data_IF_991322247918
#
_entry.id   IF_991322247918
#
_cell.length_a   1.000
_cell.length_b   1.000
_cell.length_c   1.000
_cell.angle_alpha   90.00
_cell.angle_beta   90.00
_cell.angle_gamma   90.00
#
_symmetry.space_group_name_H-M   'P 1'
#
loop_
_entity.id
_entity.type
_entity.pdbx_description
1 polymer ?
#
# COMPACT_ATOMS: atom_id res chain seq x y z
N UNK A 1 -9.20 -31.03 6.77
CA UNK A 1 -8.75 -29.35 6.61
C UNK A 1 -8.60 -28.63 7.58
N UNK A 2 -7.76 -28.85 8.29
CA UNK A 2 -6.91 -28.16 9.69
C UNK A 2 -7.20 -26.56 9.27
N UNK A 3 -6.93 -26.47 8.55
CA UNK A 3 -6.66 -24.68 8.17
C UNK A 3 -7.06 -24.33 7.18
N UNK A 4 -8.68 -23.89 7.96
CA UNK A 4 -9.55 -23.65 6.51
C UNK A 4 -9.94 -22.26 6.64
N UNK A 5 -9.90 -21.17 8.10
CA UNK A 5 -10.29 -20.06 7.51
C UNK A 5 -8.87 -19.63 6.93
N UNK A 6 -7.48 -20.04 7.51
CA UNK A 6 -6.51 -19.58 6.78
C UNK A 6 -5.98 -19.95 5.13
N UNK A 7 -6.74 -20.91 4.68
CA UNK A 7 -6.94 -21.47 3.31
C UNK A 7 -7.45 -19.99 2.40
N UNK A 8 -8.78 -19.77 3.26
CA UNK A 8 -10.32 -18.98 2.81
C UNK A 8 -9.60 -17.53 2.12
N UNK A 9 -8.62 -16.93 3.59
CA UNK A 9 -8.08 -15.91 3.66
C UNK A 9 -7.17 -15.51 2.61
N UNK A 10 -5.76 -16.85 2.18
CA UNK A 10 -5.03 -16.41 1.09
C UNK A 10 -5.73 -15.76 0.33
N UNK A 11 -6.46 -17.16 -0.59
CA UNK A 11 -7.14 -17.74 -1.25
C UNK A 11 -8.10 -16.30 -1.42
N UNK A 12 -8.95 -15.06 -0.90
CA UNK A 12 -9.46 -13.99 -0.56
C UNK A 12 -8.54 -12.98 -1.32
N UNK A 13 -7.42 -13.05 -0.44
CA UNK A 13 -6.31 -12.09 -0.37
C UNK A 13 -5.76 -12.52 -2.21
N UNK A 14 -5.16 -13.73 -2.55
CA UNK A 14 -5.02 -13.76 -4.50
C UNK A 14 -5.71 -13.21 -5.21
N UNK A 15 -7.42 -13.68 -5.10
CA UNK A 15 -8.40 -13.32 -5.81
C UNK A 15 -8.79 -12.17 -5.97
N UNK A 16 -8.71 -11.06 -5.42
CA UNK A 16 -8.19 -9.59 -5.23
C UNK A 16 -7.08 -8.89 -6.07
N UNK A 17 -5.64 -9.48 -5.58
CA UNK A 17 -4.70 -9.15 -6.03
C UNK A 17 -4.92 -9.72 -7.97
N UNK A 18 -5.33 -10.68 -8.18
CA UNK A 18 -5.49 -11.08 -9.77
C UNK A 18 -6.12 -10.40 -10.23
N UNK A 19 -7.76 -10.09 -9.48
CA UNK A 19 -8.67 -8.62 -10.46
C UNK A 19 -7.45 -7.54 -10.12
N UNK A 20 -7.18 -6.91 -9.43
CA UNK A 20 -6.56 -6.24 -9.07
C UNK A 20 -5.40 -5.70 -10.34
N UNK A 21 -4.69 -6.69 -10.35
CA UNK A 21 -3.88 -6.98 -11.68
C UNK A 21 -4.38 -6.78 -13.11
N UNK A 22 -5.56 -8.02 -12.99
CA UNK A 22 -6.34 -7.95 -14.94
C UNK A 22 -6.81 -6.05 -14.66
N UNK A 23 -7.03 -5.80 -13.66
CA UNK A 23 -7.72 -4.28 -13.87
C UNK A 23 -6.59 -3.37 -14.12
N UNK A 24 -6.02 -3.39 -13.24
CA UNK A 24 -4.62 -2.32 -14.00
C UNK A 24 -3.65 -2.86 -15.34
N UNK A 25 -3.76 -3.63 -15.69
CA UNK A 25 -3.23 -4.17 -16.84
C UNK A 25 -4.02 -3.16 -18.24
N UNK A 26 -4.99 -4.24 -17.97
CA UNK A 26 -6.68 -3.31 -18.39
C UNK A 26 -5.97 -1.85 -18.73
N UNK A 27 -6.29 -1.08 -17.84
CA UNK A 27 -6.06 0.03 -17.70
C UNK A 27 -4.63 0.67 -18.71
N UNK A 28 -3.61 0.00 -18.20
CA UNK A 28 -2.14 0.43 -18.56
C UNK A 28 -2.58 -0.39 -20.12
N UNK A 29 -3.44 -1.57 -20.80
CA UNK A 29 -3.18 -1.22 -21.95
C UNK A 29 -4.00 0.16 -22.82
N UNK A 30 -5.10 0.46 -22.45
CA UNK A 30 -6.09 1.56 -23.01
C UNK A 30 -5.29 2.94 -22.71
N UNK A 31 -4.98 2.86 -21.61
CA UNK A 31 -4.05 4.16 -21.18
C UNK A 31 -2.66 4.57 -21.92
N UNK A 32 -1.91 3.57 -21.95
CA UNK A 32 -0.48 3.77 -21.75
C UNK A 32 0.28 4.34 -20.54
N UNK A 33 -0.18 4.75 -19.12
CA UNK A 33 0.37 5.59 -18.25
C UNK A 33 1.16 4.49 -17.35
N UNK A 34 2.40 4.77 -17.17
CA UNK A 34 3.43 4.23 -16.79
C UNK A 34 2.70 3.79 -14.99
N UNK A 35 2.42 4.38 -14.48
CA UNK A 35 1.38 4.00 -13.24
C UNK A 35 0.72 2.60 -12.77
N UNK A 36 -0.43 2.42 -14.01
CA UNK A 36 -1.13 1.65 -14.37
C UNK A 36 -0.35 0.28 -14.56
N UNK A 37 1.14 0.41 -15.02
CA UNK A 37 1.82 -0.61 -15.27
C UNK A 37 2.31 -1.45 -13.95
N UNK A 38 2.83 -0.42 -13.07
CA UNK A 38 3.60 -0.57 -11.72
C UNK A 38 2.48 -0.76 -11.14
N UNK A 39 1.35 -0.69 -10.82
CA UNK A 39 -0.31 -0.89 -10.30
C UNK A 39 -0.06 -2.38 -10.33
N UNK A 40 -0.24 -3.11 -11.86
CA UNK A 40 -0.65 -4.42 -12.01
C UNK A 40 0.69 -5.51 -11.46
N UNK A 41 2.28 -4.41 -11.89
CA UNK A 41 3.31 -5.51 -10.83
C UNK A 41 3.00 -5.69 -9.57
N UNK A 42 2.79 -5.03 -9.03
CA UNK A 42 2.53 -4.64 -7.24
C UNK A 42 1.45 -5.45 -7.46
N UNK A 43 0.43 -5.34 -7.84
CA UNK A 43 -0.09 -6.87 -7.40
C UNK A 43 -0.10 -7.87 -7.46
N UNK A 44 0.65 -8.11 -9.32
CA UNK A 44 0.91 -9.58 -9.68
C UNK A 44 2.05 -10.05 -8.45
N UNK A 45 2.98 -9.23 -8.14
CA UNK A 45 4.06 -9.53 -7.15
C UNK A 45 3.54 -10.35 -5.89
N UNK A 46 2.61 -9.14 -5.34
CA UNK A 46 1.56 -9.45 -4.19
C UNK A 46 1.15 -10.98 -4.29
N UNK A 47 0.23 -10.79 -5.32
CA UNK A 47 -0.45 -12.21 -5.44
C UNK A 47 0.07 -13.38 -5.59
N UNK A 48 1.75 -13.34 -6.13
CA UNK A 48 2.21 -14.46 -6.29
C UNK A 48 2.50 -14.85 -4.42
N UNK A 49 2.84 -13.91 -3.67
CA UNK A 49 2.96 -14.52 -2.49
C UNK A 49 1.84 -15.17 -1.86
N UNK A 50 0.88 -14.70 -2.22
CA UNK A 50 -0.76 -15.30 -1.71
C UNK A 50 -1.13 -16.55 -2.04
N UNK A 51 -0.51 -16.44 -3.47
CA UNK A 51 -1.02 -17.79 -4.20
C UNK A 51 0.35 -18.96 -3.69
N UNK A 52 1.20 -18.99 -3.69
CA UNK A 52 2.41 -19.67 -2.98
C UNK A 52 1.52 -20.52 -1.86
N UNK A 53 1.13 -19.49 -0.96
CA UNK A 53 0.50 -20.04 0.11
C UNK A 53 -0.91 -20.91 0.47
N UNK A 54 -1.76 -20.46 -0.87
CA UNK A 54 -3.01 -21.33 -1.22
C UNK A 54 -2.69 -22.17 -1.62
N UNK A 55 -1.23 -22.22 -2.40
CA UNK A 55 -1.81 -23.83 -3.19
C UNK A 55 -1.05 -24.63 -1.96
N UNK A 56 0.36 -24.16 -1.08
CA UNK A 56 0.80 -24.92 -0.49
C UNK A 56 -0.07 -25.44 0.93
N UNK A 57 -1.29 -24.82 1.61
CA UNK A 57 -2.64 -24.97 1.98
C UNK A 57 -3.09 -25.51 1.09
N UNK A 58 -3.65 -25.66 0.43
CA UNK A 58 -4.59 -26.48 -0.41
C UNK A 58 -3.75 -28.10 -0.68
N UNK A 59 -2.41 -27.84 -1.07
CA UNK A 59 -1.90 -29.30 -1.82
C UNK A 59 -1.71 -30.28 -0.45
N UNK A 60 -0.64 -29.65 0.76
CA UNK A 60 -0.21 -30.00 1.41
C UNK A 60 -1.20 -30.47 2.64
N UNK A 61 -1.76 -29.20 2.71
CA UNK A 61 -2.92 -29.14 4.31
C UNK A 61 -1.98 -28.93 5.83
N UNK A 62 -1.06 -28.06 5.49
CA UNK A 62 0.00 -27.54 6.29
C UNK A 62 0.61 -26.32 5.82
N UNK A 63 0.50 -25.07 6.84
CA UNK A 63 1.74 -23.94 6.66
C UNK A 63 3.40 -24.47 5.66
N UNK A 64 3.33 -23.75 4.71
CA UNK A 64 4.85 -23.03 4.17
C UNK A 64 5.95 -22.87 5.54
N UNK A 65 6.58 -23.65 5.44
CA UNK A 65 7.76 -23.80 6.77
C UNK A 65 8.95 -22.80 6.06
N UNK A 66 8.65 -23.08 5.06
CA UNK A 66 9.86 -22.00 4.37
C UNK A 66 9.49 -20.70 3.33
N UNK A 67 9.15 -19.39 3.60
CA UNK A 67 8.43 -18.34 3.62
C UNK A 67 8.98 -17.51 2.48
N UNK A 68 10.22 -17.91 1.98
CA UNK A 68 11.22 -16.96 1.14
C UNK A 68 10.59 -16.59 -0.28
N UNK A 69 9.54 -17.94 -1.00
CA UNK A 69 8.83 -17.18 -2.08
C UNK A 69 8.08 -16.02 -1.70
N UNK A 70 7.01 -16.09 -0.79
CA UNK A 70 6.05 -15.48 -0.63
C UNK A 70 6.65 -14.41 -0.09
N UNK A 71 7.64 -14.15 0.54
CA UNK A 71 8.62 -12.94 1.66
C UNK A 71 8.56 -11.95 0.27
N UNK A 72 9.52 -12.82 -0.87
CA UNK A 72 10.46 -11.83 -1.75
C UNK A 72 8.52 -11.60 -3.33
N UNK A 73 7.85 -12.47 -2.73
CA UNK A 73 6.34 -11.19 -3.27
C UNK A 73 6.34 -10.31 -2.88
N UNK A 74 5.99 -10.45 -1.52
CA UNK A 74 5.49 -8.95 -1.01
C UNK A 74 6.43 -8.10 -0.95
N UNK A 75 8.03 -8.31 -0.85
CA UNK A 75 8.91 -7.25 -1.06
C UNK A 75 8.97 -7.21 -2.24
N UNK A 76 8.85 -7.46 -3.11
CA UNK A 76 8.95 -7.27 -4.37
C UNK A 76 7.70 -6.11 -5.09
N UNK A 77 6.31 -6.24 -4.17
CA UNK A 77 5.73 -5.36 -4.67
C UNK A 77 5.65 -4.24 -3.81
N UNK A 78 6.54 -3.66 -2.46
CA UNK A 78 6.60 -2.63 -2.28
C UNK A 78 7.89 -1.92 -3.37
N UNK A 79 8.69 -2.46 -3.93
CA UNK A 79 9.58 -1.55 -5.04
C UNK A 79 8.66 -1.36 -5.72
N UNK A 80 7.48 -1.76 -6.54
CA UNK A 80 6.78 -1.03 -7.25
C UNK A 80 5.74 -0.24 -6.83
N UNK A 81 5.65 -0.14 -5.76
CA UNK A 81 4.90 0.43 -4.62
C UNK A 81 5.48 2.21 -4.31
N UNK A 82 6.92 1.82 -3.92
CA UNK A 82 7.68 2.83 -3.60
C UNK A 82 8.40 3.25 -4.97
N UNK A 83 8.49 2.85 -6.31
CA UNK A 83 8.30 3.33 -7.63
C UNK A 83 6.70 4.35 -8.14
N UNK A 84 5.69 3.80 -7.40
CA UNK A 84 4.54 4.88 -7.99
C UNK A 84 4.62 6.14 -7.04
N UNK A 85 5.10 5.99 -5.70
CA UNK A 85 5.27 6.95 -4.61
C UNK A 85 5.97 8.16 -5.39
N UNK A 86 7.14 7.53 -6.14
CA UNK A 86 8.06 8.37 -6.65
C UNK A 86 7.66 8.79 -8.03
N UNK A 87 7.33 8.70 -8.71
CA UNK A 87 6.75 8.70 -10.11
C UNK A 87 5.63 9.43 -10.18
N UNK A 88 4.77 9.54 -9.28
CA UNK A 88 3.35 9.80 -9.16
C UNK A 88 3.16 11.42 -8.81
N UNK A 89 3.77 11.85 -8.01
CA UNK A 89 3.88 13.26 -7.34
C UNK A 89 4.70 14.43 -8.02
N UNK A 90 4.67 15.58 -8.16
CA UNK A 90 5.21 16.53 -8.41
C UNK A 90 6.63 16.46 -7.97
N UNK A 91 7.55 17.12 -8.92
CA UNK A 91 9.18 17.55 -8.11
C UNK A 91 9.20 18.53 -7.04
N UNK A 92 7.97 18.93 -6.70
CA UNK A 92 7.68 20.16 -5.37
C UNK A 92 7.73 19.66 -4.50
N UNK A 93 6.71 18.44 -4.75
CA UNK A 93 6.33 17.50 -3.63
C UNK A 93 7.38 16.81 -3.38
N UNK A 94 7.99 15.78 -4.49
CA UNK A 94 9.53 15.16 -3.89
C UNK A 94 10.43 16.19 -3.08
N UNK A 95 10.63 17.24 -3.06
CA UNK A 95 11.61 18.02 -2.53
C UNK A 95 10.90 18.54 -1.56
N UNK A 96 9.48 18.45 -1.21
CA UNK A 96 8.99 18.92 0.24
C UNK A 96 9.53 18.04 1.34
N UNK A 97 10.11 18.96 2.20
CA UNK A 97 10.30 18.06 3.76
C UNK A 97 9.02 18.56 5.06
N UNK A 98 9.00 17.57 5.83
CA UNK A 98 8.40 18.17 6.79
C UNK A 98 8.94 16.99 8.00
N UNK A 99 8.67 17.83 9.14
CA UNK A 99 8.96 16.36 10.76
C UNK A 99 8.02 15.94 10.76
N UNK A 100 7.08 15.66 9.87
CA UNK A 100 5.71 14.66 10.44
C UNK A 100 6.30 13.13 9.77
N UNK A 101 6.99 13.32 8.79
CA UNK A 101 7.28 12.21 8.36
C UNK A 101 8.25 11.00 8.87
N UNK A 102 9.20 11.98 10.28
CA UNK A 102 9.48 11.07 11.12
C UNK A 102 8.89 10.11 11.94
N UNK A 103 7.48 10.29 11.96
CA UNK A 103 6.50 9.36 12.43
C UNK A 103 6.12 8.28 11.95
N UNK A 104 7.25 8.17 10.43
CA UNK A 104 6.73 6.59 9.78
C UNK A 104 8.23 5.92 10.64
N UNK A 105 9.75 6.20 10.82
CA UNK A 105 10.80 5.19 11.59
C UNK A 105 10.49 5.69 12.90
N UNK A 106 9.77 6.41 13.52
CA UNK A 106 9.49 6.15 15.35
C UNK A 106 8.55 5.19 15.05
N UNK A 107 7.41 4.29 14.43
CA UNK A 107 6.92 3.57 14.23
C UNK A 107 7.42 1.95 13.68
N UNK A 108 8.34 2.25 12.60
CA UNK A 108 9.13 0.86 12.19
C UNK A 108 10.15 0.46 12.88
N UNK A 109 10.62 1.10 13.47
CA UNK A 109 11.65 1.22 14.10
C UNK A 109 11.55 -0.34 15.54
N UNK A 110 10.39 0.37 16.25
CA UNK A 110 10.07 -0.50 17.38
C UNK A 110 9.41 -1.83 17.28
N UNK A 111 8.49 -1.85 15.85
CA UNK A 111 8.05 -3.04 15.27
C UNK A 111 8.86 -3.78 14.40
N UNK A 112 10.26 -3.22 13.72
CA UNK A 112 11.44 -3.66 13.83
C UNK A 112 11.92 -4.82 14.30
N UNK A 113 12.05 -3.79 15.41
CA UNK A 113 12.51 -4.69 16.97
C UNK A 113 11.92 -5.91 17.20
N UNK A 114 10.50 -5.83 17.06
CA UNK A 114 9.56 -7.09 18.14
C UNK A 114 9.83 -8.02 16.64
N UNK A 115 9.78 -8.05 15.45
CA UNK A 115 9.86 -8.74 14.09
C UNK A 115 11.13 -9.79 13.74
N UNK A 116 12.04 -8.97 14.19
CA UNK A 116 13.33 -9.95 14.68
C UNK A 116 13.46 -10.95 16.03
N UNK A 117 13.13 -10.71 16.32
CA UNK A 117 12.63 -11.92 17.84
C UNK A 117 11.57 -13.18 17.47
N UNK A 118 11.11 -12.99 16.15
CA UNK A 118 10.09 -13.85 15.79
C UNK A 118 10.20 -14.77 14.72
N UNK A 119 10.81 -13.84 13.96
CA UNK A 119 11.01 -14.40 12.44
C UNK A 119 12.22 -14.21 11.93
N UNK A 120 12.31 -14.23 10.41
CA UNK A 120 14.23 -13.72 9.95
C UNK A 120 14.33 -12.39 9.91
N UNK A 121 15.80 -12.59 10.31
CA UNK A 121 16.33 -11.24 10.35
C UNK A 121 16.26 -9.92 9.48
N UNK A 122 16.83 -11.14 7.91
CA UNK A 122 16.90 -10.40 6.62
C UNK A 122 15.58 -9.86 5.72
N UNK A 123 14.66 -10.76 6.06
CA UNK A 123 13.34 -10.46 5.50
C UNK A 123 12.47 -9.39 6.27
N UNK A 124 12.60 -9.36 7.40
CA UNK A 124 12.18 -8.40 8.31
C UNK A 124 12.51 -6.70 8.49
N UNK A 125 14.19 -7.01 7.86
CA UNK A 125 14.70 -6.18 7.35
C UNK A 125 14.13 -4.96 6.01
N UNK A 126 14.15 -5.73 5.11
CA UNK A 126 13.82 -5.43 4.01
C UNK A 126 12.11 -5.65 4.15
N UNK A 127 10.97 -5.76 4.74
CA UNK A 127 10.40 -5.62 5.06
C UNK A 127 10.27 -3.88 5.61
N UNK A 128 10.76 -4.18 6.67
CA UNK A 128 10.82 -2.70 7.75
C UNK A 128 11.23 -1.91 6.73
N UNK A 129 12.12 -1.64 6.08
CA UNK A 129 12.51 -0.59 5.02
C UNK A 129 11.46 -0.26 4.15
N UNK A 130 10.96 -0.94 3.40
CA UNK A 130 9.78 -0.96 2.20
C UNK A 130 8.55 -0.06 3.11
N UNK A 131 8.04 -0.60 4.23
CA UNK A 131 6.91 -0.09 5.02
C UNK A 131 7.14 1.31 5.54
N UNK A 132 8.24 1.54 6.34
CA UNK A 132 9.08 2.32 6.69
C UNK A 132 8.86 3.82 5.90
N UNK A 133 9.93 3.28 3.96
CA UNK A 133 9.95 4.51 3.17
C UNK A 133 8.38 4.79 2.26
N UNK A 134 7.73 3.37 2.22
CA UNK A 134 5.88 4.10 1.97
C UNK A 134 5.38 5.14 2.78
N UNK A 135 5.71 4.50 4.09
CA UNK A 135 4.84 5.77 5.17
C UNK A 135 5.35 6.53 5.05
N UNK A 136 6.54 6.95 5.06
CA UNK A 136 7.58 7.87 5.23
C UNK A 136 7.08 9.22 3.94
N UNK A 137 6.78 8.23 2.75
CA UNK A 137 6.40 8.86 1.50
C UNK A 137 5.54 9.54 1.28
N UNK A 138 4.39 9.02 2.01
CA UNK A 138 2.84 8.74 1.97
C UNK A 138 2.70 9.95 3.37
N UNK A 139 3.19 10.23 4.09
CA UNK A 139 2.76 11.13 5.17
C UNK A 139 3.35 12.51 4.49
N UNK A 140 4.74 12.66 3.60
CA UNK A 140 5.17 13.93 2.92
C UNK A 140 3.87 14.58 1.86
N UNK A 141 3.71 13.61 1.25
CA UNK A 141 2.50 14.07 0.21
C UNK A 141 1.20 14.86 0.82
N UNK A 142 0.68 13.39 1.52
CA UNK A 142 -0.87 14.35 2.39
C UNK A 142 -0.35 15.49 2.92
N UNK A 143 0.88 16.06 3.67
CA UNK A 143 1.28 17.23 4.33
C UNK A 143 1.45 17.91 3.32
N UNK A 144 1.91 17.70 1.89
CA UNK A 144 1.88 19.02 0.93
C UNK A 144 0.31 18.86 0.04
N UNK A 145 -0.39 18.12 0.33
CA UNK A 145 -1.48 18.36 -0.41
C UNK A 145 -2.24 19.17 0.28
N UNK A 146 -2.31 18.78 1.82
CA UNK A 146 -3.12 20.00 2.56
C UNK A 146 -2.63 21.49 2.46
N UNK A 147 -1.12 21.61 2.37
CA UNK A 147 -0.77 23.02 1.98
C UNK A 147 -1.06 23.53 1.12
N UNK A 148 -0.69 22.97 -0.01
CA UNK A 148 -1.59 23.42 -1.85
C UNK A 148 -3.14 23.62 -1.36
N UNK A 149 -4.25 22.60 -0.96
CA UNK A 149 -5.41 23.32 -0.73
C UNK A 149 -5.93 24.70 0.30
N UNK A 150 -4.97 24.96 1.33
CA UNK A 150 -5.32 25.99 1.64
C UNK A 150 -4.60 27.20 1.21
N UNK A 151 -3.68 26.93 0.59
CA UNK A 151 -3.02 28.30 -0.30
C UNK A 151 -3.81 28.49 -1.24
N UNK A 152 -4.59 27.41 -2.17
CA UNK A 152 -5.49 27.56 -2.76
C UNK A 152 -7.11 28.39 -2.54
N UNK A 153 -6.92 27.80 -0.85
CA UNK A 153 -8.89 28.20 -0.72
C UNK A 153 -7.95 29.91 -0.43
N UNK A 154 -7.49 30.11 0.34
CA UNK A 154 -6.51 31.27 0.60
C UNK A 154 -6.99 32.75 -1.11
N UNK A 155 -6.13 31.87 -1.89
CA UNK A 155 -6.12 32.69 -3.24
C UNK A 155 -7.28 32.70 -3.49
N UNK A 156 -8.45 32.01 -3.19
CA UNK A 156 -9.62 32.27 -4.11
C UNK A 156 -10.47 33.33 -3.36
N UNK A 157 -10.32 33.00 -1.81
CA UNK A 157 -10.77 34.31 -0.85
C UNK A 157 -10.55 35.90 -1.71
N UNK A 158 -8.62 35.91 -1.73
CA UNK A 158 -8.20 37.07 -2.34
C UNK A 158 -8.67 37.54 -3.66
N UNK A 159 -8.89 36.37 -4.83
CA UNK A 159 -9.08 36.64 -5.92
C UNK A 159 -10.85 36.89 -6.24
N UNK A 160 -11.40 36.38 -5.38
CA UNK A 160 -13.19 37.14 -5.50
C UNK A 160 -12.71 38.67 -5.50
N UNK A 161 -12.41 38.71 -4.43
CA UNK A 161 -12.22 40.24 -4.18
C UNK A 161 -11.66 41.11 -5.32
N UNK A 162 -10.51 40.36 -6.08
CA UNK A 162 -10.41 41.10 -7.27
C UNK A 162 -10.56 41.16 -8.40
N UNK A 163 -11.45 40.55 -8.88
CA UNK A 163 -12.03 40.28 -10.15
C UNK A 163 -12.45 39.13 -10.66
N UNK A 164 -13.54 39.16 -11.63
CA UNK A 164 -14.45 37.91 -12.23
C UNK A 164 -12.99 37.98 -13.45
N UNK A 165 -12.71 36.60 -13.76
CA UNK A 165 -11.84 36.74 -15.55
C UNK A 165 -11.01 35.50 -15.17
N UNK A 166 -10.87 34.81 -14.53
CA UNK A 166 -9.17 33.99 -14.46
C UNK A 166 -9.88 32.84 -15.08
N UNK A 167 -9.63 31.84 -16.11
CA UNK A 167 -9.44 30.69 -16.46
C UNK A 167 -9.07 29.58 -15.38
N UNK A 168 -9.86 28.66 -15.03
CA UNK A 168 -9.46 27.97 -13.75
C UNK A 168 -7.75 27.16 -14.71
N UNK A 169 -6.75 27.33 -14.31
CA UNK A 169 -5.52 26.48 -13.90
C UNK A 169 -6.42 25.33 -13.72
N UNK A 170 -5.49 24.39 -14.96
CA UNK A 170 -6.02 22.89 -14.79
C UNK A 170 -5.70 22.56 -13.27
N UNK A 171 -6.78 22.02 -12.49
CA UNK A 171 -6.24 21.63 -11.37
C UNK A 171 -5.27 20.43 -10.56
N UNK A 172 -3.91 20.84 -9.94
CA UNK A 172 -3.17 19.67 -9.88
C UNK A 172 -3.28 18.19 -9.51
N UNK A 173 -3.47 17.18 -9.94
CA UNK A 173 -3.78 16.19 -9.69
C UNK A 173 -4.20 15.64 -8.29
N UNK A 174 -4.85 15.25 -7.65
CA UNK A 174 -5.14 15.24 -6.24
C UNK A 174 -4.87 13.73 -5.99
N UNK A 175 -3.67 13.54 -5.17
CA UNK A 175 -3.14 12.82 -5.04
C UNK A 175 -3.40 12.46 -3.30
N UNK A 176 -4.17 13.05 -2.74
CA UNK A 176 -4.56 12.35 -0.96
C UNK A 176 -5.04 10.51 -0.52
N UNK A 177 -5.93 10.35 -2.17
CA UNK A 177 -6.85 9.37 -1.84
C UNK A 177 -5.25 8.33 -1.82
N UNK A 178 -4.35 8.58 -2.70
CA UNK A 178 -3.21 7.47 -3.03
C UNK A 178 -2.48 7.67 -1.78
N UNK A 179 -2.49 8.71 -1.28
CA UNK A 179 -1.12 8.67 -0.06
C UNK A 179 -2.48 8.01 1.06
N UNK A 180 -3.47 8.35 1.33
CA UNK A 180 -4.49 7.79 2.44
C UNK A 180 -4.14 6.24 2.16
N UNK A 181 -4.46 5.53 0.85
CA UNK A 181 -4.17 4.33 0.53
C UNK A 181 -3.55 3.75 1.43
N UNK A 182 -2.65 4.01 0.52
CA UNK A 182 -0.88 3.25 0.86
C UNK A 182 -0.65 3.70 2.89
N UNK A 183 -1.14 4.60 2.99
CA UNK A 183 -0.83 4.59 4.32
C UNK A 183 -1.80 3.88 4.92
N UNK A 184 -2.96 3.05 4.77
CA UNK A 184 -3.76 2.60 4.94
C UNK A 184 -3.06 0.94 5.15
N UNK A 185 -2.84 0.79 3.77
CA UNK A 185 -1.89 -0.48 3.40
C UNK A 185 -1.10 -0.65 4.15
N UNK A 186 -0.01 0.42 4.88
CA UNK A 186 1.46 0.43 5.46
C UNK A 186 0.82 0.12 6.92
N UNK A 187 -0.58 0.74 7.61
CA UNK A 187 -0.58 0.78 8.72
C UNK A 187 -1.71 -1.02 9.35
N UNK A 188 -2.07 -1.57 8.02
CA UNK A 188 -2.34 -2.97 8.09
C UNK A 188 -1.53 -4.28 8.22
N UNK A 189 -0.69 -3.47 7.66
CA UNK A 189 0.46 -4.49 7.39
C UNK A 189 1.66 -4.68 8.69
N UNK A 190 1.25 -3.42 9.32
CA UNK A 190 2.03 -3.78 11.04
C UNK A 190 1.12 -4.14 11.88
N UNK A 191 -0.16 -4.14 11.94
CA UNK A 191 -1.23 -5.03 12.47
C UNK A 191 -1.22 -5.79 12.34
N UNK A 192 -1.10 -6.51 10.98
CA UNK A 192 -1.14 -8.03 10.17
C UNK A 192 0.07 -8.80 10.78
N UNK A 193 1.06 -8.50 10.14
CA UNK A 193 2.36 -8.58 11.30
C UNK A 193 2.65 -8.83 13.09
N UNK A 194 2.13 -7.62 13.42
CA UNK A 194 1.82 -7.65 14.71
C UNK A 194 1.19 -8.81 15.39
N UNK A 195 -0.22 -8.87 15.19
CA UNK A 195 -0.67 -9.46 15.32
C UNK A 195 -0.27 -11.42 15.21
N UNK A 196 0.12 -11.33 14.01
CA UNK A 196 0.46 -13.02 14.07
C UNK A 196 1.58 -12.98 14.74
N UNK A 197 2.40 -12.51 15.54
CA UNK A 197 3.91 -12.32 16.46
C UNK A 197 3.23 -12.79 17.90
N UNK A 198 1.63 -13.00 18.48
CA UNK A 198 0.72 -13.23 19.56
C UNK A 198 -0.39 -14.18 19.46
N UNK A 199 -0.87 -14.40 18.22
CA UNK A 199 -2.21 -15.03 17.74
C UNK A 199 -1.79 -15.98 16.46
N UNK A 200 -1.69 -17.42 17.26
CA UNK A 200 -1.29 -18.51 16.27
C UNK A 200 -2.37 -19.59 16.10
N UNK A 201 -3.82 -19.09 16.25
CA UNK A 201 -5.14 -20.02 16.18
C UNK A 201 -5.78 -19.75 14.94
N UNK A 202 -6.09 -20.74 14.40
CA UNK A 202 -6.77 -20.96 13.01
C UNK A 202 -8.48 -20.63 13.53
N UNK A 203 -8.81 -19.68 13.99
CA UNK A 203 -10.38 -19.37 14.79
C UNK A 203 -10.23 -18.26 14.05
N UNK A 204 -11.87 -17.51 14.10
CA UNK A 204 -12.63 -16.09 13.98
C UNK A 204 -11.90 -15.20 14.78
N UNK A 205 -11.50 -16.18 15.88
CA UNK A 205 -11.43 -14.75 17.55
C UNK A 205 -10.05 -14.37 17.00
N UNK A 206 -8.97 -14.72 16.09
CA UNK A 206 -7.80 -14.10 15.83
C UNK A 206 -7.87 -12.78 15.10
N UNK A 207 -7.13 -11.94 15.52
CA UNK A 207 -7.18 -10.72 15.27
C UNK A 207 -6.14 -10.75 13.51
N UNK A 208 -5.23 -11.53 13.45
CA UNK A 208 -4.77 -11.49 12.40
C UNK A 208 -5.50 -11.86 11.13
N UNK A 209 -6.66 -12.66 10.92
CA UNK A 209 -7.55 -12.64 9.82
C UNK A 209 -8.58 -11.56 9.47
N UNK A 210 -8.99 -10.67 10.35
CA UNK A 210 -9.63 -9.18 10.39
C UNK A 210 -8.42 -8.34 9.87
N UNK A 211 -7.31 -8.25 9.99
CA UNK A 211 -6.40 -7.29 9.48
C UNK A 211 -6.21 -7.77 8.10
N UNK A 212 -6.44 -9.12 8.11
CA UNK A 212 -5.60 -9.37 6.25
C UNK A 212 -6.86 -9.18 5.45
N UNK A 213 -8.02 -9.38 5.97
CA UNK A 213 -9.25 -9.04 5.27
C UNK A 213 -9.33 -6.96 5.14
N UNK A 214 -9.22 -6.51 5.73
CA UNK A 214 -9.34 -4.82 5.76
C UNK A 214 -7.82 -4.91 4.81
N UNK A 215 -7.03 -5.57 4.91
CA UNK A 215 -6.00 -5.50 3.85
C UNK A 215 -6.11 -5.44 2.44
N UNK A 216 -6.73 -6.88 2.10
CA UNK A 216 -7.36 -7.02 0.99
C UNK A 216 -7.86 -5.82 0.53
N UNK A 217 -9.24 -5.55 1.22
CA UNK A 217 -9.74 -4.07 0.76
C UNK A 217 -8.97 -3.05 0.90
N UNK A 218 -7.74 -2.69 1.51
CA UNK A 218 -6.90 -1.31 1.13
C UNK A 218 -6.03 -2.01 -0.79
N UNK A 219 -5.61 -2.94 -0.48
CA UNK A 219 -5.15 -3.48 -1.55
C UNK A 219 -5.76 -3.04 -2.97
N UNK A 220 -7.60 -3.63 -3.13
CA UNK A 220 -8.22 -2.86 -3.76
C UNK A 220 -8.09 -1.60 -4.00
N UNK A 221 -8.70 -1.17 -2.84
CA UNK A 221 -9.05 0.04 -3.16
C UNK A 221 -7.72 1.02 -3.75
N UNK A 222 -6.65 0.41 -3.49
CA UNK A 222 -5.35 0.97 -4.39
C UNK A 222 -5.73 1.63 -5.56
N UNK A 223 -6.26 0.44 -6.15
CA UNK A 223 -6.63 0.34 -7.92
C UNK A 223 -7.78 1.57 -8.24
N UNK A 224 -8.34 2.11 -7.23
CA UNK A 224 -9.00 3.34 -7.55
C UNK A 224 -8.36 4.43 -6.90
N UNK A 225 -7.72 4.64 -6.37
CA UNK A 225 -6.97 5.79 -5.70
C UNK A 225 -6.01 6.10 -6.64
N UNK A 226 -5.50 5.09 -7.58
CA UNK A 226 -4.31 5.48 -8.57
C UNK A 226 -5.12 6.24 -9.61
N UNK A 227 -6.58 5.06 -10.06
CA UNK A 227 -6.93 6.19 -11.27
C UNK A 227 -7.58 7.41 -10.77
N UNK A 228 -7.88 8.06 -9.06
CA UNK A 228 -8.15 9.41 -9.63
C UNK A 228 -6.81 9.76 -9.78
N UNK A 229 -5.55 9.52 -9.01
CA UNK A 229 -4.08 10.91 -9.13
C UNK A 229 -4.06 9.93 -10.78
N UNK A 230 -4.26 9.19 -11.39
CA UNK A 230 -4.02 9.35 -13.43
C UNK A 230 -4.90 9.69 -13.73
N UNK A 231 -6.43 9.78 -13.55
CA UNK A 231 -7.64 9.93 -14.98
C UNK A 231 -7.66 11.37 -14.96
N UNK A 232 -6.89 12.52 -14.68
CA UNK A 232 -7.10 13.74 -14.94
C UNK A 232 -5.70 14.10 -15.46
#
# INVERSE_FOLDING_TARGET
MVHMIEFWDYLVQFLVCAAGCTGAAALFVKSRRQPYFLLACFFGTYGLGTLYWTLHVLLLDVTPQIFYVSELGWIASYVFLLTMEMTLPSAEELRFRTKLSWLAPAIAVPQFILYITYGDVFFNVLMCLGTMAAAWLSIRGLVFSRRGSVLQARGKEDADFASGTAAPVGQPADLRPFHITVLCFTALEYALWTSSCFWVSDTLSNPYFWFDFMLSASILAMLLATRKAVGR
#
